data_IF_748240342290
#
_entry.id   IF_748240342290
#
_cell.length_a   1.000
_cell.length_b   1.000
_cell.length_c   1.000
_cell.angle_alpha   90.00
_cell.angle_beta   90.00
_cell.angle_gamma   90.00
#
_symmetry.space_group_name_H-M   'P 1'
#
loop_
_entity.id
_entity.type
_entity.pdbx_description
1 polymer ?
#
# COMPACT_ATOMS: atom_id res chain seq x y z
N UNK A 1 -2.64 -17.29 4.41
CA UNK A 1 -3.82 -16.62 5.15
C UNK A 1 -3.44 -16.26 6.70
N UNK A 2 -3.21 -17.50 7.66
CA UNK A 2 -2.48 -17.33 8.45
C UNK A 2 -2.07 -16.16 8.76
N UNK A 3 -0.66 -16.04 8.11
CA UNK A 3 0.54 -15.00 8.34
C UNK A 3 -0.32 -13.81 8.35
N UNK A 4 -0.56 -13.35 6.93
CA UNK A 4 -1.42 -11.88 6.89
C UNK A 4 -2.19 -12.04 8.17
N UNK A 5 -3.39 -12.79 8.25
CA UNK A 5 -4.25 -12.77 9.97
C UNK A 5 -3.57 -11.90 11.04
N UNK A 6 -2.62 -12.83 11.03
CA UNK A 6 -1.48 -12.63 12.30
C UNK A 6 -0.48 -11.44 12.71
N UNK A 7 -0.69 -10.45 11.05
CA UNK A 7 0.41 -9.54 10.83
C UNK A 7 0.96 -9.82 10.38
N UNK A 8 1.88 -10.94 10.01
CA UNK A 8 2.59 -11.40 9.34
C UNK A 8 3.36 -11.05 8.03
N UNK A 9 4.32 -10.62 7.94
CA UNK A 9 4.98 -10.93 6.04
C UNK A 9 4.65 -11.94 5.27
N UNK A 10 4.14 -11.67 3.62
CA UNK A 10 4.20 -12.97 3.11
C UNK A 10 4.87 -12.85 1.96
N UNK A 11 5.71 -13.47 1.09
CA UNK A 11 6.34 -13.25 -0.59
C UNK A 11 4.80 -13.94 -1.29
N UNK A 12 4.58 -12.67 -2.30
CA UNK A 12 3.93 -12.83 -3.27
C UNK A 12 5.17 -12.50 -4.45
N UNK A 13 5.23 -13.77 -5.07
CA UNK A 13 5.29 -14.12 -6.65
C UNK A 13 4.48 -14.14 -7.89
N UNK A 14 4.48 -13.22 -9.11
CA UNK A 14 3.90 -13.15 -9.85
C UNK A 14 4.05 -14.24 -10.89
N UNK A 15 3.24 -14.09 -12.18
CA UNK A 15 3.69 -14.96 -13.07
C UNK A 15 4.88 -14.59 -13.84
N UNK A 16 5.88 -15.84 -14.18
CA UNK A 16 7.25 -15.60 -15.15
C UNK A 16 7.12 -15.16 -16.50
N UNK A 17 5.51 -15.17 -16.99
CA UNK A 17 4.97 -14.19 -18.57
C UNK A 17 4.61 -12.71 -18.12
N UNK A 18 4.61 -12.27 -16.70
CA UNK A 18 4.12 -11.18 -16.12
C UNK A 18 5.54 -10.14 -15.54
N UNK A 19 5.66 -10.14 -14.30
CA UNK A 19 6.79 -9.16 -14.03
C UNK A 19 7.94 -10.11 -13.82
N UNK A 20 7.91 -11.19 -13.16
CA UNK A 20 8.41 -12.54 -12.50
C UNK A 20 9.22 -11.90 -10.94
N UNK A 21 8.55 -10.85 -10.51
CA UNK A 21 8.85 -10.10 -9.38
C UNK A 21 8.65 -10.66 -8.00
N UNK A 22 8.97 -11.13 -6.58
CA UNK A 22 8.27 -10.85 -5.75
C UNK A 22 8.58 -9.81 -4.90
N UNK A 23 7.21 -9.54 -4.19
CA UNK A 23 6.88 -8.48 -3.22
C UNK A 23 6.83 -8.94 -1.71
N UNK A 24 7.56 -8.04 -0.47
CA UNK A 24 7.32 -8.38 0.48
C UNK A 24 5.56 -7.56 1.03
N UNK A 25 4.56 -8.25 1.96
CA UNK A 25 2.66 -7.87 1.34
C UNK A 25 2.71 -7.96 3.00
N UNK A 26 2.28 -7.13 3.60
CA UNK A 26 1.53 -7.12 4.75
C UNK A 26 0.19 -6.31 4.61
N UNK A 27 -0.83 -6.67 5.38
CA UNK A 27 -2.21 -5.98 5.38
C UNK A 27 -1.90 -4.68 6.29
N UNK A 28 -2.20 -3.71 5.53
CA UNK A 28 -1.97 -2.01 6.21
C UNK A 28 -2.08 -1.72 7.59
N UNK A 29 -3.23 -2.71 8.15
CA UNK A 29 -3.90 -2.48 9.45
C UNK A 29 -2.62 -2.87 10.39
N UNK A 30 -1.91 -3.85 9.83
CA UNK A 30 -0.35 -4.87 10.64
C UNK A 30 0.33 -4.02 10.98
N UNK A 31 0.38 -2.53 10.08
CA UNK A 31 1.68 -1.75 9.99
C UNK A 31 2.46 -1.52 11.11
N UNK A 32 3.75 -1.94 11.47
CA UNK A 32 4.58 -0.86 12.55
C UNK A 32 5.83 -0.19 12.16
N UNK A 33 5.90 0.91 13.04
CA UNK A 33 7.14 1.10 12.88
C UNK A 33 8.64 0.43 12.31
N UNK A 34 8.63 -0.93 13.37
CA UNK A 34 9.84 -1.80 13.29
C UNK A 34 9.21 -2.53 11.73
N UNK A 35 8.01 -2.70 11.34
CA UNK A 35 8.09 -3.57 9.76
C UNK A 35 8.02 -2.44 8.45
N UNK A 36 7.84 -1.33 9.21
CA UNK A 36 8.43 -0.45 7.88
C UNK A 36 9.46 -0.62 7.93
N UNK A 37 10.51 -0.48 8.51
CA UNK A 37 12.00 -0.81 8.75
C UNK A 37 12.08 -1.91 8.44
N UNK A 38 11.88 -2.62 8.57
CA UNK A 38 11.80 -3.95 7.99
C UNK A 38 11.85 -4.17 6.39
N UNK A 39 10.74 -3.71 6.08
CA UNK A 39 10.62 -2.97 4.40
C UNK A 39 12.11 -2.35 3.59
N UNK A 40 12.65 -1.46 4.65
CA UNK A 40 13.19 -0.43 4.26
C UNK A 40 14.85 -1.29 3.79
N UNK A 41 14.99 -2.14 5.04
CA UNK A 41 16.01 -3.19 5.48
C UNK A 41 16.29 -4.14 4.37
N UNK A 42 15.27 -4.91 4.23
CA UNK A 42 15.07 -6.13 3.08
C UNK A 42 14.76 -6.11 1.94
N UNK A 43 13.22 -5.67 2.10
CA UNK A 43 12.97 -5.63 0.61
C UNK A 43 13.76 -4.33 -0.48
N UNK A 44 14.23 -3.66 0.26
CA UNK A 44 15.13 -2.22 -0.34
C UNK A 44 14.00 -1.93 -1.59
N UNK A 45 12.62 -1.88 -2.10
CA UNK A 45 12.45 -1.69 -3.02
C UNK A 45 11.17 -0.22 -2.14
N UNK A 46 10.87 0.15 -3.47
CA UNK A 46 9.29 1.67 -3.35
C UNK A 46 8.59 0.93 -2.00
N UNK A 47 8.43 1.53 -1.15
CA UNK A 47 7.62 1.27 -0.15
C UNK A 47 5.98 1.68 -0.77
N UNK A 48 5.14 1.01 -1.62
CA UNK A 48 3.77 0.91 -1.71
C UNK A 48 2.59 0.61 -1.16
N UNK A 49 1.69 1.24 -1.03
CA UNK A 49 0.52 1.20 -0.24
C UNK A 49 -1.18 0.51 -1.23
N UNK A 50 -1.41 -0.42 -1.76
CA UNK A 50 -2.35 -0.82 -2.44
C UNK A 50 -3.78 -0.67 -1.28
N UNK A 51 -4.47 0.57 -1.70
CA UNK A 51 -5.62 0.56 -1.60
C UNK A 51 -6.94 0.55 -2.31
N UNK A 52 -8.48 0.27 -2.06
CA UNK A 52 -9.62 -0.05 -3.24
C UNK A 52 -9.59 1.60 -3.67
N UNK A 53 -10.26 1.79 -4.96
CA UNK A 53 -10.87 2.23 -5.53
C UNK A 53 -11.79 3.44 -4.74
N UNK A 54 -12.55 2.96 -4.48
CA UNK A 54 -13.63 4.05 -3.34
C UNK A 54 -13.13 4.68 -2.16
N UNK A 55 -11.75 3.64 -1.45
CA UNK A 55 -10.82 4.63 -0.60
C UNK A 55 -10.03 5.73 -0.76
N UNK A 56 -9.52 5.16 -2.23
CA UNK A 56 -8.35 6.51 -2.70
C UNK A 56 -9.64 7.37 -3.15
N UNK A 57 -10.91 7.29 -3.54
CA UNK A 57 -12.00 8.88 -4.23
C UNK A 57 -12.58 9.26 -2.76
N UNK A 58 -12.68 8.22 -1.72
CA UNK A 58 -12.81 9.27 -0.17
C UNK A 58 -11.58 10.01 0.19
N UNK A 59 -10.33 9.52 -0.24
CA UNK A 59 -9.25 10.67 0.27
C UNK A 59 -8.76 11.32 -0.66
N UNK A 60 -9.46 11.58 -1.72
CA UNK A 60 -9.37 12.46 -3.04
C UNK A 60 -7.57 11.86 -3.56
N UNK A 61 -7.35 11.13 -3.62
CA UNK A 61 -6.12 10.79 -4.56
C UNK A 61 -6.35 10.96 -5.59
N UNK A 62 -6.03 11.43 -6.42
CA UNK A 62 -5.66 11.53 -8.04
C UNK A 62 -5.00 10.67 -8.38
N UNK A 63 -4.47 10.21 -9.62
CA UNK A 63 -3.67 9.23 -10.23
C UNK A 63 -2.27 10.16 -10.14
N UNK A 64 -1.05 9.88 -10.40
CA UNK A 64 0.17 10.88 -10.25
C UNK A 64 0.35 11.26 -11.66
N UNK A 65 -0.31 10.50 -12.47
CA UNK A 65 0.18 10.94 -14.08
C UNK A 65 -1.41 10.72 -14.84
N UNK A 66 -1.42 11.38 -15.40
CA UNK A 66 -3.03 11.54 -16.48
C UNK A 66 -2.56 10.62 -17.76
N UNK A 67 -1.68 10.62 -17.99
CA UNK A 67 -1.14 9.40 -18.93
C UNK A 67 0.23 8.56 -18.37
N UNK A 68 -0.55 7.46 -17.92
CA UNK A 68 0.43 6.57 -17.35
C UNK A 68 1.25 5.53 -18.71
N UNK A 69 2.49 5.89 -18.83
CA UNK A 69 3.19 5.05 -20.03
C UNK A 69 4.15 4.25 -19.32
N UNK A 70 4.22 3.40 -17.94
CA UNK A 70 4.89 2.77 -17.35
C UNK A 70 4.33 1.38 -17.76
N UNK A 71 5.20 0.88 -17.97
CA UNK A 71 5.30 -1.01 -18.48
C UNK A 71 3.81 -1.34 -18.16
N UNK A 72 4.08 -1.74 -16.84
CA UNK A 72 2.77 -2.67 -16.77
C UNK A 72 1.41 -1.70 -15.97
N UNK A 73 1.41 -0.39 -16.52
CA UNK A 73 0.64 0.76 -15.78
C UNK A 73 0.76 0.41 -14.51
N UNK A 74 1.20 0.65 -13.74
CA UNK A 74 1.13 0.70 -11.92
C UNK A 74 0.54 1.72 -11.82
N UNK A 75 -0.52 1.75 -11.13
CA UNK A 75 -1.38 2.57 -10.46
C UNK A 75 -1.19 3.83 -9.66
N UNK A 76 0.00 4.15 -9.69
CA UNK A 76 -0.04 4.95 -8.49
C UNK A 76 -0.78 6.51 -8.14
N UNK A 77 -1.27 6.54 -7.10
CA UNK A 77 -1.56 8.00 -6.92
C UNK A 77 -0.94 8.95 -6.49
N UNK A 78 -1.18 10.23 -5.93
CA UNK A 78 -0.28 11.32 -5.80
C UNK A 78 0.09 10.20 -4.50
N UNK A 79 2.17 11.18 -3.87
CA UNK A 79 1.99 10.51 -2.72
C UNK A 79 1.64 11.25 -1.37
N UNK A 80 2.05 10.66 -0.42
CA UNK A 80 1.12 11.03 0.77
C UNK A 80 1.86 10.97 2.08
N UNK A 81 1.80 12.28 3.20
CA UNK A 81 2.14 11.61 4.37
C UNK A 81 1.18 12.22 5.33
N UNK A 82 1.39 11.60 6.68
CA UNK A 82 0.11 12.28 7.61
C UNK A 82 0.50 13.40 8.28
N UNK A 83 -0.07 14.51 8.60
CA UNK A 83 -0.14 15.58 8.88
C UNK A 83 -0.67 15.48 10.71
N UNK A 84 -0.74 14.39 11.25
CA UNK A 84 -1.37 14.50 12.64
C UNK A 84 -0.84 13.10 13.79
N UNK A 85 -1.42 12.86 14.64
CA UNK A 85 -1.14 11.61 15.09
C UNK A 85 0.50 11.84 15.36
N UNK A 86 1.10 13.02 15.73
CA UNK A 86 2.38 13.04 16.63
C UNK A 86 3.54 13.14 15.13
N UNK A 87 3.39 12.72 13.78
CA UNK A 87 4.21 12.90 12.42
C UNK A 87 4.45 14.48 12.23
N UNK A 88 6.01 14.25 11.38
CA UNK A 88 6.70 15.60 11.54
C UNK A 88 7.25 15.40 9.80
N UNK A 89 8.16 14.90 9.50
CA UNK A 89 8.64 15.45 8.08
C UNK A 89 8.50 14.08 7.00
N UNK A 90 7.62 12.97 7.51
CA UNK A 90 6.84 12.21 6.66
C UNK A 90 8.00 11.01 6.54
N UNK A 91 9.06 11.27 6.82
CA UNK A 91 10.26 10.27 6.57
C UNK A 91 10.89 8.90 7.66
N UNK A 92 10.06 9.21 8.83
CA UNK A 92 11.12 8.20 10.10
C UNK A 92 9.78 6.73 9.34
N UNK A 93 10.31 6.09 10.17
CA UNK A 93 9.61 4.77 10.52
C UNK A 93 8.31 4.82 10.77
N UNK A 94 8.08 5.60 12.00
CA UNK A 94 7.11 5.53 12.70
C UNK A 94 5.77 6.80 12.10
N UNK A 95 6.80 8.07 11.33
CA UNK A 95 5.43 8.41 10.28
C UNK A 95 4.84 8.12 9.11
N UNK A 96 5.54 7.24 8.45
CA UNK A 96 5.07 6.31 7.62
C UNK A 96 4.49 5.20 8.04
N UNK A 97 4.30 4.92 9.06
CA UNK A 97 3.78 3.39 9.76
C UNK A 97 2.09 4.10 9.97
N UNK A 98 2.23 5.56 10.46
CA UNK A 98 1.46 6.38 10.69
C UNK A 98 0.18 6.91 9.33
N UNK A 99 1.05 6.99 8.30
CA UNK A 99 0.49 7.32 6.97
C UNK A 99 0.19 5.94 6.54
N UNK A 100 0.42 4.76 6.55
CA UNK A 100 -0.50 3.94 6.32
C UNK A 100 -1.36 3.25 7.04
N UNK A 101 -1.60 3.09 8.10
CA UNK A 101 -2.24 2.97 9.28
C UNK A 101 -3.39 3.64 9.06
N UNK A 102 -3.23 4.98 8.45
CA UNK A 102 -4.55 6.01 8.34
C UNK A 102 -5.58 5.84 7.38
N UNK A 103 -4.50 5.14 6.36
CA UNK A 103 -5.15 5.09 4.98
C UNK A 103 -6.34 3.58 5.38
N UNK A 104 -6.49 2.71 6.99
CA UNK A 104 -7.24 1.75 7.03
C UNK A 104 -8.36 2.26 7.83
N UNK A 105 -8.25 3.69 8.59
CA UNK A 105 -8.94 4.35 9.61
C UNK A 105 -10.18 4.96 8.79
N UNK A 106 -11.54 5.15 9.25
CA UNK A 106 -12.85 5.28 8.69
C UNK A 106 -12.71 7.12 8.72
N UNK A 107 -11.92 7.38 10.27
CA UNK A 107 -12.50 8.76 10.26
C UNK A 107 -10.98 9.37 9.66
N UNK A 108 -10.28 8.99 8.75
CA UNK A 108 -9.45 9.66 8.34
C UNK A 108 -9.99 10.45 7.13
N UNK A 109 -9.73 11.75 6.91
CA UNK A 109 -10.12 12.39 5.70
C UNK A 109 -8.90 12.67 4.80
N UNK A 110 -9.59 13.35 3.20
CA UNK A 110 -8.48 13.96 2.44
C UNK A 110 -7.25 15.10 2.98
N UNK A 111 -8.30 16.01 4.09
CA UNK A 111 -7.18 17.25 4.73
C UNK A 111 -6.15 16.32 6.07
N UNK A 112 -6.77 15.22 5.91
CA UNK A 112 -5.03 14.47 7.08
C UNK A 112 -3.87 14.63 6.24
N UNK A 113 -3.95 14.32 5.23
CA UNK A 113 -2.82 14.02 3.95
C UNK A 113 -1.91 15.32 3.55
N UNK A 114 -1.04 15.68 3.72
CA UNK A 114 -0.05 16.09 2.75
C UNK A 114 0.51 15.34 1.68
N UNK A 115 0.45 16.39 0.56
CA UNK A 115 0.77 16.16 -0.96
C UNK A 115 1.69 17.31 -1.40
N UNK A 116 2.90 16.33 -2.26
CA UNK A 116 3.52 15.29 -2.25
C UNK A 116 3.90 14.57 -0.89
N UNK A 117 4.26 13.71 -0.30
CA UNK A 117 4.76 12.63 0.79
C UNK A 117 5.86 11.18 0.27
N UNK A 118 5.91 10.92 1.39
CA UNK A 118 6.64 9.63 0.98
C UNK A 118 6.34 7.89 1.27
N UNK A 119 4.83 8.19 1.24
CA UNK A 119 4.23 6.77 1.19
C UNK A 119 3.47 6.71 -0.16
N UNK A 120 3.25 5.58 -1.42
CA UNK A 120 2.82 5.56 -2.85
C UNK A 120 1.98 4.98 -2.42
N UNK A 121 0.32 5.43 -2.81
CA UNK A 121 -0.63 4.69 -2.59
C UNK A 121 -1.02 4.03 -4.35
N UNK A 122 -1.39 2.26 -4.23
CA UNK A 122 -1.48 2.26 -5.39
C UNK A 122 -3.22 1.82 -5.46
N UNK A 123 -3.83 2.40 -6.52
CA UNK A 123 -4.99 2.39 -6.83
C UNK A 123 -5.68 1.12 -7.49
N UNK A 124 -6.27 -0.08 -6.68
CA UNK A 124 -6.13 -1.52 -7.00
C UNK A 124 -7.72 -1.38 -8.04
N UNK A 125 -7.31 -2.35 -8.67
CA UNK A 125 -8.48 -2.48 -9.30
C UNK A 125 -9.88 -3.27 -8.76
N UNK A 126 -10.70 -2.70 -9.16
CA UNK A 126 -12.47 -3.77 -9.11
C UNK A 126 -12.17 -4.91 -9.02
N UNK A 127 -12.69 -6.09 -8.34
CA UNK A 127 -12.63 -7.56 -8.29
C UNK A 127 -11.10 -7.78 -8.20
N UNK A 128 -10.07 -7.92 -7.45
CA UNK A 128 -9.02 -7.69 -7.25
C UNK A 128 -8.32 -8.80 -8.56
N UNK A 129 -7.06 -10.14 -7.93
CA UNK A 129 -6.92 -10.26 -8.84
C UNK A 129 -7.50 -10.86 -10.11
N UNK A 130 -8.71 -11.36 -9.80
CA UNK A 130 -9.43 -11.50 -11.15
C UNK A 130 -9.65 -10.76 -12.54
N UNK A 131 -9.19 -9.35 -12.45
CA UNK A 131 -9.46 -8.58 -13.25
C UNK A 131 -7.88 -8.09 -13.59
N UNK A 132 -6.79 -7.81 -12.47
CA UNK A 132 -5.28 -7.82 -12.92
C UNK A 132 -5.00 -8.42 -11.72
N UNK A 133 -3.84 -9.49 -12.38
CA UNK A 133 -2.58 -10.43 -11.54
C UNK A 133 -1.91 -9.91 -11.49
N UNK A 134 -1.87 -8.71 -10.33
CA UNK A 134 -1.14 -7.81 -10.04
C UNK A 134 -0.73 -8.13 -8.45
N UNK A 135 0.35 -7.73 -7.48
CA UNK A 135 0.69 -7.28 -6.72
C UNK A 135 0.05 -6.58 -5.60
N UNK A 136 -0.32 -5.30 -6.36
CA UNK A 136 -1.12 -4.41 -5.92
C UNK A 136 -2.83 -5.34 -5.63
N UNK A 137 -3.37 -5.87 -6.13
CA UNK A 137 -4.34 -6.45 -6.42
C UNK A 137 -4.66 -7.34 -5.19
N UNK A 138 -3.04 -8.64 -5.05
CA UNK A 138 -3.25 -9.49 -4.21
C UNK A 138 -3.26 -8.75 -2.86
N UNK A 139 -2.58 -8.01 -2.65
CA UNK A 139 -2.42 -6.80 -1.23
C UNK A 139 -3.81 -6.95 -1.22
N UNK A 140 -4.68 -6.22 -1.83
CA UNK A 140 -5.98 -5.82 -1.16
C UNK A 140 -6.95 -7.21 -0.95
N UNK A 141 -6.67 -8.48 -2.25
CA UNK A 141 -7.41 -9.56 -1.70
C UNK A 141 -7.07 -10.85 -0.28
N UNK A 142 -5.59 -10.67 -0.33
CA UNK A 142 -5.20 -11.51 0.63
C UNK A 142 -5.76 -10.91 2.55
N UNK A 143 -5.55 -9.04 2.30
CA UNK A 143 -6.17 -8.75 3.62
C UNK A 143 -7.87 -8.99 3.24
N UNK A 144 -8.48 -8.63 2.23
CA UNK A 144 -9.91 -9.08 2.54
C UNK A 144 -10.51 -10.09 3.21
N UNK A 145 -9.63 -11.52 2.53
CA UNK A 145 -9.65 -12.93 2.90
C UNK A 145 -9.35 -13.17 4.09
N UNK A 146 -8.35 -12.36 4.78
CA UNK A 146 -7.89 -12.61 6.01
C UNK A 146 -8.87 -12.07 6.84
N UNK A 147 -9.87 -11.52 6.44
CA UNK A 147 -11.12 -10.62 7.54
C UNK A 147 -9.91 -9.32 7.53
N UNK A 148 -9.53 -8.45 7.52
CA UNK A 148 -8.37 -7.25 7.45
C UNK A 148 -9.27 -6.49 7.26
N UNK A 149 -8.77 -5.36 7.41
CA UNK A 149 -9.10 -3.87 6.33
C UNK A 149 -8.64 -3.83 4.48
N UNK A 150 -9.08 -3.77 3.68
CA UNK A 150 -8.57 -4.07 2.10
C UNK A 150 -7.53 -2.83 1.98
N UNK A 151 -6.64 -2.84 2.51
CA UNK A 151 -5.27 -2.20 2.17
C UNK A 151 -4.08 -3.55 2.63
N UNK A 152 -3.06 -2.84 1.51
CA UNK A 152 -2.01 -3.36 1.86
C UNK A 152 -0.76 -2.35 1.98
N UNK A 153 0.81 -2.94 2.55
CA UNK A 153 1.87 -2.21 2.41
C UNK A 153 2.66 -3.13 1.77
N UNK A 154 3.42 -2.85 1.01
CA UNK A 154 3.82 -3.90 0.23
C UNK A 154 5.77 -3.15 -0.67
N UNK A 155 6.89 -4.12 -0.87
CA UNK A 155 7.71 -3.94 -1.49
C UNK A 155 7.96 -4.80 -2.30
N UNK A 156 8.84 -4.41 -3.34
CA UNK A 156 9.84 -5.72 -3.90
C UNK A 156 11.24 -5.88 -3.73
N UNK A 157 11.38 -7.02 -3.74
CA UNK A 157 12.57 -7.52 -3.39
C UNK A 157 13.63 -8.25 -4.11
#
# INVERSE_FOLDING_TARGET
MEEIRNGNFVIVVDDEDRENEGDLIIAAECITPEKVNFLETYARGLICTPITMERAEELELPMMVTNNTSIHATPFTVSIDLLTHGCTTGISAYDRAQSILALTRPETKAEHYGRPGHIFPLRAQTRGVLRRAGHTEAAIDLARLAGLYPAGALAEI
#
